data_IF_265822542673
#
_entry.id   IF_265822542673
#
_cell.length_a   1.000
_cell.length_b   1.000
_cell.length_c   1.000
_cell.angle_alpha   90.00
_cell.angle_beta   90.00
_cell.angle_gamma   90.00
#
_symmetry.space_group_name_H-M   'P 1'
#
loop_
_entity.id
_entity.type
_entity.pdbx_description
1 polymer ?
#
# COMPACT_ATOMS: atom_id res chain seq x y z
N UNK A 1 -40.64 26.20 -21.88
CA UNK A 1 -39.99 24.96 -22.06
C UNK A 1 -39.05 24.67 -21.49
N UNK A 2 -39.22 23.87 -20.16
CA UNK A 2 -38.37 23.97 -18.74
C UNK A 2 -36.87 23.33 -19.05
N UNK A 3 -36.01 23.48 -18.39
CA UNK A 3 -34.99 23.02 -18.57
C UNK A 3 -34.95 21.60 -17.67
N UNK A 4 -34.57 20.63 -18.04
CA UNK A 4 -34.30 19.42 -17.78
C UNK A 4 -33.03 19.32 -16.71
N UNK A 5 -32.98 19.14 -15.94
CA UNK A 5 -31.46 18.73 -14.96
C UNK A 5 -30.71 17.83 -15.31
N UNK A 6 -29.14 17.96 -15.07
CA UNK A 6 -28.16 17.17 -15.73
C UNK A 6 -28.69 15.73 -14.73
N UNK A 7 -28.43 14.64 -15.48
CA UNK A 7 -28.76 13.02 -14.54
C UNK A 7 -26.84 12.89 -14.65
N UNK A 8 -27.28 13.06 -12.75
CA UNK A 8 -25.67 12.68 -12.32
C UNK A 8 -25.36 10.70 -12.18
N UNK A 9 -24.32 10.20 -12.38
CA UNK A 9 -24.41 9.12 -12.31
C UNK A 9 -23.03 8.80 -11.58
N UNK A 10 -23.23 7.74 -10.42
CA UNK A 10 -22.37 8.17 -9.29
C UNK A 10 -22.33 6.03 -9.21
N UNK A 11 -20.99 5.89 -8.78
CA UNK A 11 -20.19 4.93 -9.08
C UNK A 11 -19.78 4.73 -7.55
N UNK A 12 -19.94 4.05 -6.48
CA UNK A 12 -19.29 3.50 -5.01
C UNK A 12 -18.73 2.21 -5.31
N UNK A 13 -17.22 2.74 -5.55
CA UNK A 13 -16.48 1.40 -4.66
C UNK A 13 -16.27 1.73 -3.52
N UNK A 14 -17.07 0.34 -3.19
CA UNK A 14 -16.60 0.19 -1.53
C UNK A 14 -15.51 -0.29 -1.09
N UNK A 15 -14.46 0.36 -0.91
CA UNK A 15 -13.52 -1.18 -0.21
C UNK A 15 -13.74 -1.12 1.25
N UNK A 16 -13.41 -2.12 1.98
CA UNK A 16 -13.88 -2.34 2.85
C UNK A 16 -12.58 -1.82 3.98
N UNK A 17 -12.88 -0.99 4.38
CA UNK A 17 -12.26 0.39 5.56
C UNK A 17 -12.17 -0.07 6.21
N UNK A 18 -11.89 -1.38 7.17
CA UNK A 18 -11.39 -2.16 8.70
C UNK A 18 -11.19 -0.92 9.30
N UNK A 19 -9.87 -0.19 8.96
CA UNK A 19 -9.37 0.74 9.95
C UNK A 19 -9.91 2.15 10.35
N UNK A 20 -10.84 2.13 9.46
CA UNK A 20 -11.99 3.49 9.86
C UNK A 20 -13.10 3.35 10.89
N UNK A 21 -12.43 3.84 12.04
CA UNK A 21 -13.00 3.39 13.04
C UNK A 21 -14.32 4.58 13.71
N UNK A 22 -14.91 4.24 14.44
CA UNK A 22 -16.25 5.44 15.11
C UNK A 22 -15.08 6.47 15.88
N UNK A 23 -14.03 6.26 16.14
CA UNK A 23 -12.99 7.12 16.44
C UNK A 23 -12.46 8.00 15.59
N UNK A 24 -12.00 7.62 14.07
CA UNK A 24 -11.70 8.42 13.32
C UNK A 24 -12.88 9.33 12.92
N UNK A 25 -13.88 8.44 12.60
CA UNK A 25 -14.93 9.41 12.38
C UNK A 25 -15.75 10.20 13.01
N UNK A 26 -15.54 10.52 14.15
CA UNK A 26 -15.62 12.02 15.05
C UNK A 26 -14.25 12.51 15.43
N UNK A 27 -12.82 12.41 15.10
CA UNK A 27 -11.87 13.15 15.05
C UNK A 27 -12.41 14.25 13.62
N UNK A 28 -12.48 13.47 11.65
CA UNK A 28 -12.81 14.29 10.69
C UNK A 28 -13.66 14.97 11.09
N UNK A 29 -15.55 14.62 12.00
CA UNK A 29 -16.13 15.45 12.18
C UNK A 29 -15.78 16.67 13.07
N UNK A 30 -15.09 16.49 13.90
CA UNK A 30 -14.45 18.00 14.55
C UNK A 30 -13.41 18.61 14.08
N UNK A 31 -12.67 18.13 12.98
CA UNK A 31 -11.79 18.99 12.14
C UNK A 31 -12.69 19.95 11.16
N UNK A 32 -14.00 19.13 10.61
CA UNK A 32 -14.52 19.89 9.81
C UNK A 32 -15.50 20.86 10.85
N UNK A 33 -15.76 20.87 11.54
CA UNK A 33 -16.18 21.65 12.74
C UNK A 33 -15.32 22.85 12.75
N UNK A 34 -14.44 22.39 13.44
CA UNK A 34 -13.20 23.78 13.49
C UNK A 34 -12.88 24.52 11.75
N UNK A 35 -12.76 24.08 10.73
CA UNK A 35 -12.84 24.26 9.53
C UNK A 35 -14.16 25.64 9.64
N UNK A 36 -15.21 24.93 9.64
CA UNK A 36 -16.56 25.82 9.57
C UNK A 36 -16.81 26.87 10.40
N UNK A 37 -16.16 26.59 11.46
CA UNK A 37 -15.71 27.74 12.10
C UNK A 37 -14.80 28.98 11.87
N UNK A 38 -13.67 28.26 11.40
CA UNK A 38 -12.61 29.48 10.74
C UNK A 38 -13.26 29.94 9.66
N UNK A 39 -14.04 29.61 8.53
CA UNK A 39 -14.92 30.00 7.66
C UNK A 39 -15.76 31.23 8.05
N UNK A 40 -15.82 30.74 9.08
CA UNK A 40 -16.83 31.70 9.26
C UNK A 40 -16.60 33.36 10.36
N UNK A 41 -15.50 32.63 11.28
CA UNK A 41 -15.01 33.86 12.36
C UNK A 41 -13.94 34.71 11.39
N UNK A 42 -12.89 34.14 10.59
CA UNK A 42 -11.72 34.43 10.20
C UNK A 42 -10.89 35.16 11.12
N UNK A 43 -10.67 34.76 12.03
CA UNK A 43 -9.80 35.07 12.99
C UNK A 43 -7.92 34.27 13.29
N UNK A 44 -7.30 34.63 13.77
CA UNK A 44 -5.97 33.93 13.56
C UNK A 44 -5.85 32.54 14.61
N UNK A 45 -6.33 33.00 15.57
CA UNK A 45 -6.73 31.48 16.76
C UNK A 45 -7.62 30.95 16.31
N UNK A 46 -8.51 30.77 15.45
CA UNK A 46 -9.55 30.27 14.87
C UNK A 46 -8.87 29.38 13.72
N UNK A 47 -8.05 29.86 13.13
CA UNK A 47 -6.87 28.83 12.01
C UNK A 47 -5.84 27.99 12.41
N UNK A 48 -5.24 28.77 13.91
CA UNK A 48 -4.50 27.76 14.60
C UNK A 48 -4.60 26.49 15.17
N UNK A 49 -6.26 26.86 15.75
CA UNK A 49 -6.72 25.74 16.47
C UNK A 49 -7.05 24.53 15.19
N UNK A 50 -7.80 24.82 14.11
CA UNK A 50 -8.19 24.36 12.85
C UNK A 50 -6.56 23.57 12.13
N UNK A 51 -6.00 24.25 12.32
CA UNK A 51 -4.22 23.89 11.85
C UNK A 51 -3.63 22.45 13.29
N UNK A 52 -4.02 22.55 14.38
CA UNK A 52 -3.60 21.32 15.41
C UNK A 52 -4.37 20.43 15.40
N UNK A 53 -6.07 20.64 15.31
CA UNK A 53 -6.64 19.51 15.49
C UNK A 53 -6.75 18.59 13.48
N UNK A 54 -6.00 19.31 12.42
CA UNK A 54 -6.07 18.83 11.30
C UNK A 54 -4.94 17.87 11.62
N UNK A 55 -3.59 18.47 11.86
CA UNK A 55 -2.70 17.75 12.02
C UNK A 55 -3.04 16.43 13.17
N UNK A 56 -3.57 16.36 14.38
CA UNK A 56 -4.35 15.52 15.21
C UNK A 56 -4.83 14.52 14.70
N UNK A 57 -5.62 14.72 13.40
CA UNK A 57 -6.75 13.74 12.64
C UNK A 57 -5.87 13.27 11.78
N UNK A 58 -4.70 13.82 10.95
CA UNK A 58 -3.48 12.95 10.37
C UNK A 58 -2.79 11.93 11.11
N UNK A 59 -2.57 12.66 11.74
CA UNK A 59 -1.69 11.35 12.79
C UNK A 59 -1.95 10.26 13.36
N UNK A 60 -3.48 10.76 13.66
CA UNK A 60 -4.49 9.38 13.82
C UNK A 60 -5.20 8.57 12.81
N UNK A 61 -5.40 8.93 11.64
CA UNK A 61 -5.31 7.92 10.71
C UNK A 61 -4.13 7.61 10.15
N UNK A 62 -3.13 7.70 10.34
CA UNK A 62 -1.95 7.26 10.07
C UNK A 62 -1.39 5.99 10.92
N UNK A 63 -1.69 6.13 12.45
CA UNK A 63 -1.74 5.48 13.48
C UNK A 63 -2.39 4.53 13.37
N UNK A 64 -3.67 4.54 13.20
CA UNK A 64 -4.58 3.86 12.76
C UNK A 64 -4.41 3.08 11.69
N UNK A 65 -4.04 3.05 10.75
CA UNK A 65 -3.89 2.34 9.35
C UNK A 65 -2.50 1.65 9.65
N UNK A 66 -1.57 2.42 10.53
CA UNK A 66 -0.37 1.20 10.88
C UNK A 66 -1.02 0.06 11.60
N UNK A 67 -1.17 0.54 12.81
CA UNK A 67 -2.15 -0.54 13.73
C UNK A 67 -2.69 -1.65 13.25
N UNK A 68 -3.54 -1.40 12.49
CA UNK A 68 -4.23 -2.22 11.64
C UNK A 68 -4.01 -3.54 10.78
N UNK A 69 -2.77 -2.46 10.01
CA UNK A 69 -2.28 -3.54 9.33
C UNK A 69 -0.91 -4.30 10.12
N UNK A 70 -0.79 -4.14 10.83
CA UNK A 70 0.21 -4.82 12.12
C UNK A 70 -0.86 -5.70 12.97
N UNK A 71 -1.41 -5.16 12.81
CA UNK A 71 -2.89 -6.52 13.64
C UNK A 71 -3.31 -7.58 12.64
N UNK A 72 -3.21 -7.10 11.26
CA UNK A 72 -3.69 -8.17 10.18
C UNK A 72 -2.64 -9.56 10.09
N UNK A 73 -1.12 -8.41 9.82
CA UNK A 73 -0.16 -9.12 9.64
C UNK A 73 0.07 -10.14 10.68
N UNK A 74 0.14 -9.52 12.36
CA UNK A 74 0.32 -10.72 13.23
C UNK A 74 -0.97 -11.49 13.37
N UNK A 75 -2.06 -11.42 13.08
CA UNK A 75 -3.75 -12.05 13.14
C UNK A 75 -3.22 -13.62 12.21
N UNK A 76 -2.23 -13.25 10.65
CA UNK A 76 -2.14 -14.03 9.68
C UNK A 76 -1.00 -14.83 9.23
N UNK A 77 0.04 -14.37 10.44
CA UNK A 77 1.40 -14.64 10.02
C UNK A 77 1.90 -16.23 10.00
N UNK A 78 1.05 -17.17 10.70
CA UNK A 78 1.32 -18.62 10.01
C UNK A 78 0.48 -19.13 8.44
N UNK A 79 -0.13 -18.24 7.79
CA UNK A 79 -0.90 -18.78 6.66
C UNK A 79 -0.97 -17.35 5.48
N UNK A 80 0.07 -17.98 5.04
CA UNK A 80 0.74 -16.91 3.94
C UNK A 80 -0.36 -16.65 2.83
N UNK A 81 -1.66 -17.97 2.76
CA UNK A 81 -2.72 -17.65 1.49
C UNK A 81 -3.69 -16.42 2.24
N UNK A 82 -3.83 -16.48 3.55
CA UNK A 82 -4.75 -15.54 3.55
C UNK A 82 -4.32 -14.45 3.76
N UNK A 83 -2.79 -14.06 4.62
CA UNK A 83 -2.22 -13.11 4.26
C UNK A 83 -2.58 -12.28 2.92
N UNK A 84 -2.10 -12.95 2.24
CA UNK A 84 -2.27 -12.18 0.55
C UNK A 84 -3.39 -12.07 0.18
N UNK A 85 -4.69 -12.77 0.76
CA UNK A 85 -5.89 -12.46 0.67
C UNK A 85 -6.22 -11.32 1.09
N UNK A 86 -5.50 -10.42 2.48
CA UNK A 86 -6.01 -9.83 3.24
C UNK A 86 -5.01 -8.90 2.26
N UNK A 87 -3.98 -8.58 2.12
CA UNK A 87 -3.20 -7.50 1.37
C UNK A 87 -4.07 -6.85 -0.27
N UNK A 88 -4.37 -8.14 -0.53
CA UNK A 88 -5.57 -7.65 -2.10
C UNK A 88 -6.62 -6.77 -1.43
N UNK A 89 -7.21 -7.29 -0.62
CA UNK A 89 -8.84 -6.93 -0.21
C UNK A 89 -8.47 -5.34 0.29
N UNK A 90 -6.96 -5.36 0.70
CA UNK A 90 -6.52 -3.81 2.01
C UNK A 90 -6.22 -2.91 0.58
N UNK A 91 -6.10 -3.17 -0.67
CA UNK A 91 -5.74 -2.47 -2.08
C UNK A 91 -4.30 -2.26 -2.03
N UNK A 92 -3.50 -2.56 -1.48
CA UNK A 92 -1.90 -2.89 -1.87
C UNK A 92 -0.89 -3.63 -2.55
N UNK A 93 -2.03 -4.50 -3.08
CA UNK A 93 -1.39 -5.42 -4.25
C UNK A 93 -2.34 -4.38 -5.36
N UNK A 94 -1.43 -3.78 -6.39
CA UNK A 94 -1.67 -3.94 -7.80
C UNK A 94 -1.26 -4.53 -8.69
N UNK A 95 -2.71 -4.73 -9.39
CA UNK A 95 -2.43 -6.12 -10.54
C UNK A 95 -1.21 -5.92 -11.40
N UNK A 96 -0.51 -6.83 -11.41
CA UNK A 96 0.77 -6.52 -12.42
C UNK A 96 0.21 -5.72 -14.04
N UNK A 97 0.12 -4.76 -14.18
CA UNK A 97 0.04 -4.73 -15.42
C UNK A 97 0.98 -5.60 -16.19
N UNK A 98 0.67 -6.40 -17.67
CA UNK A 98 1.19 -6.98 -18.31
C UNK A 98 2.32 -5.69 -19.03
N UNK A 99 3.11 -5.18 -18.45
CA UNK A 99 4.21 -4.74 -19.48
C UNK A 99 4.45 -5.61 -20.35
N UNK A 100 4.19 -5.33 -21.44
CA UNK A 100 5.18 -5.55 -23.01
C UNK A 100 6.20 -5.86 -22.23
N UNK A 101 7.03 -6.78 -22.26
CA UNK A 101 8.25 -6.83 -21.69
C UNK A 101 9.46 -6.31 -22.80
N UNK A 102 9.97 -5.88 -22.50
CA UNK A 102 11.06 -5.21 -23.92
C UNK A 102 11.81 -6.01 -23.94
N UNK A 103 11.88 -5.99 -26.17
CA UNK A 103 12.38 -7.49 -26.86
C UNK A 103 13.43 -7.61 -26.39
N UNK A 104 14.40 -6.98 -25.91
CA UNK A 104 15.54 -7.30 -26.08
C UNK A 104 15.67 -8.49 -24.59
N UNK A 105 14.51 -8.13 -23.85
CA UNK A 105 14.67 -9.47 -22.46
C UNK A 105 13.53 -10.55 -23.26
N UNK A 106 12.90 -10.48 -24.30
CA UNK A 106 11.87 -11.26 -24.69
C UNK A 106 12.45 -13.15 -24.93
N UNK A 107 14.37 -12.83 -24.72
CA UNK A 107 14.51 -14.20 -24.98
C UNK A 107 15.23 -14.79 -23.63
N UNK A 108 14.53 -15.83 -22.89
CA UNK A 108 15.21 -16.14 -21.35
C UNK A 108 16.53 -17.20 -21.49
N UNK A 109 16.35 -17.88 -22.60
CA UNK A 109 17.80 -18.40 -22.90
C UNK A 109 18.83 -17.50 -22.72
N UNK A 110 19.07 -16.03 -23.80
CA UNK A 110 19.72 -15.37 -23.88
C UNK A 110 20.59 -14.67 -22.24
N UNK A 111 19.42 -14.69 -21.53
CA UNK A 111 19.34 -13.92 -19.90
C UNK A 111 20.10 -15.35 -19.71
N UNK A 112 19.98 -16.58 -18.70
CA UNK A 112 19.84 -17.44 -18.89
C UNK A 112 21.60 -17.44 -19.18
N UNK A 113 21.83 -17.70 -20.31
CA UNK A 113 23.41 -17.69 -20.76
C UNK A 113 24.59 -16.72 -19.75
N UNK A 114 23.55 -15.35 -20.26
CA UNK A 114 24.76 -14.49 -19.16
C UNK A 114 24.83 -14.25 -18.16
N UNK A 115 23.84 -15.01 -17.31
CA UNK A 115 24.37 -15.36 -15.96
C UNK A 115 24.97 -16.66 -15.31
N UNK A 116 25.17 -18.01 -16.01
CA UNK A 116 25.82 -18.81 -16.39
C UNK A 116 27.30 -18.17 -16.78
N UNK A 117 27.66 -17.88 -17.52
CA UNK A 117 28.72 -17.11 -17.78
C UNK A 117 29.69 -15.98 -17.10
N UNK A 118 28.59 -15.68 -16.42
CA UNK A 118 29.41 -14.54 -14.85
C UNK A 118 29.45 -15.60 -13.91
N UNK A 119 28.78 -16.91 -13.44
CA UNK A 119 29.25 -17.86 -12.66
C UNK A 119 30.14 -19.06 -13.10
N UNK A 120 30.54 -18.44 -14.15
CA UNK A 120 31.96 -19.41 -14.23
C UNK A 120 32.99 -18.47 -14.01
N UNK A 121 33.04 -16.92 -14.29
CA UNK A 121 34.34 -16.61 -13.61
C UNK A 121 34.69 -16.56 -11.90
N UNK A 122 33.59 -17.47 -11.63
CA UNK A 122 33.80 -17.33 -9.59
C UNK A 122 34.47 -18.63 -9.80
N UNK A 123 34.11 -19.87 -10.52
CA UNK A 123 35.01 -20.38 -10.18
C UNK A 123 36.46 -21.03 -10.62
N UNK A 124 37.06 -19.94 -11.48
CA UNK A 124 38.35 -20.10 -11.42
C UNK A 124 39.31 -19.36 -10.62
N UNK A 125 38.55 -18.78 -9.31
CA UNK A 125 39.54 -18.43 -7.79
C UNK A 125 39.46 -19.05 -6.98
N UNK A 126 38.42 -20.38 -7.00
CA UNK A 126 37.92 -21.10 -6.00
C UNK A 126 38.36 -22.45 -5.88
N UNK A 127 39.63 -22.70 -6.24
CA UNK A 127 39.94 -23.74 -5.64
C UNK A 127 40.38 -24.06 -4.04
N UNK A 128 39.49 -24.80 -3.73
CA UNK A 128 39.94 -25.63 -1.66
C UNK A 128 38.40 -25.71 -1.35
N UNK A 129 38.45 -26.87 -0.52
CA UNK A 129 37.23 -27.67 -0.08
C UNK A 129 36.29 -28.33 -0.75
N UNK A 130 36.83 -29.95 -0.65
CA UNK A 130 36.40 -31.33 -0.08
C UNK A 130 34.53 -31.72 -0.60
N UNK A 131 35.51 -32.88 -1.45
CA UNK A 131 35.04 -33.86 -2.10
C UNK A 131 34.49 -34.73 -0.85
N UNK A 132 33.16 -34.60 -0.74
CA UNK A 132 32.91 -36.16 0.30
C UNK A 132 31.82 -36.90 -0.62
N UNK A 133 32.54 -38.34 -0.51
CA UNK A 133 31.92 -39.24 -1.71
C UNK A 133 30.68 -40.26 -1.04
N UNK A 134 29.64 -39.98 -1.43
CA UNK A 134 28.52 -41.22 -0.88
C UNK A 134 28.50 -42.15 -1.99
N UNK A 135 28.96 -43.14 -0.89
CA UNK A 135 29.08 -44.55 -1.35
C UNK A 135 27.25 -44.56 -1.58
N UNK A 136 26.96 -45.51 -2.16
CA UNK A 136 25.53 -46.55 -2.28
C UNK A 136 25.08 -47.37 -0.84
#
# INVERSE_FOLDING_TARGET
MGEIAPIKTWTSKRTNNSWFTTTIRSMVRLKNKMFNKFRKVKTPTAWTNYKNIKNEVTNAIHTEKRTHLEYVLKAHKKDSKMLWRKLIELGIHKKTFHSILPDKLNNPDKINNFFWSFRAWKCLIGSWWIFIPIHY
#
